data_IF_708071122709
#
_entry.id   IF_708071122709
#
_cell.length_a   1.000
_cell.length_b   1.000
_cell.length_c   1.000
_cell.angle_alpha   90.00
_cell.angle_beta   90.00
_cell.angle_gamma   90.00
#
_symmetry.space_group_name_H-M   'P 1'
#
loop_
_entity.id
_entity.type
_entity.pdbx_description
1 polymer ?
#
# COMPACT_ATOMS: atom_id res chain seq x y z
N UNK A 1 -6.20 -5.00 14.62
CA UNK A 1 -6.38 -4.81 12.81
C UNK A 1 -7.78 -4.71 12.76
N UNK A 2 -8.63 -5.87 13.57
CA UNK A 2 -10.22 -5.66 13.44
C UNK A 2 -10.98 -4.27 13.57
N UNK A 3 -10.87 -3.87 14.01
CA UNK A 3 -11.16 -2.20 13.68
C UNK A 3 -11.63 -1.23 12.19
N UNK A 4 -9.75 -1.50 11.70
CA UNK A 4 -10.26 -0.74 10.10
C UNK A 4 -10.45 -2.12 9.52
N UNK A 5 -10.51 -3.16 9.27
CA UNK A 5 -11.19 -4.43 9.02
C UNK A 5 -12.87 -4.73 8.57
N UNK A 6 -13.10 -4.11 10.36
CA UNK A 6 -15.12 -4.20 10.49
C UNK A 6 -15.53 -2.78 9.83
N UNK A 7 -14.48 -1.77 9.74
CA UNK A 7 -14.54 -0.44 9.26
C UNK A 7 -14.48 -0.37 7.75
N UNK A 8 -14.02 -1.48 6.82
CA UNK A 8 -13.94 -1.43 5.68
C UNK A 8 -15.10 -2.45 4.99
N UNK A 9 -15.66 -3.73 5.77
CA UNK A 9 -16.28 -4.63 5.47
C UNK A 9 -17.89 -3.38 5.83
N UNK A 10 -17.96 -2.76 6.47
CA UNK A 10 -19.09 -1.55 6.68
C UNK A 10 -19.51 -1.58 5.60
N UNK A 11 -18.93 -1.07 4.73
CA UNK A 11 -18.99 -0.14 3.67
C UNK A 11 -19.74 1.35 3.72
N UNK A 12 -19.37 1.86 5.00
CA UNK A 12 -19.97 3.16 5.59
C UNK A 12 -18.97 4.31 5.17
N UNK A 13 -17.82 4.01 4.78
CA UNK A 13 -17.07 4.66 4.32
C UNK A 13 -16.92 4.96 2.64
N UNK A 14 -17.10 5.99 2.48
CA UNK A 14 -17.37 6.60 0.59
C UNK A 14 -15.73 6.29 -0.08
N UNK A 15 -14.79 6.79 1.18
CA UNK A 15 -13.15 6.46 0.98
C UNK A 15 -12.95 5.04 0.50
N UNK A 16 -13.64 3.95 1.03
CA UNK A 16 -13.28 2.27 0.84
C UNK A 16 -13.95 1.90 -0.80
N UNK A 17 -15.03 2.69 -1.32
CA UNK A 17 -15.58 2.66 -2.77
C UNK A 17 -14.46 2.58 -3.70
N UNK A 18 -13.51 3.49 -3.49
CA UNK A 18 -12.68 3.99 -4.58
C UNK A 18 -11.41 3.74 -4.06
N UNK A 19 -11.05 2.99 -3.31
CA UNK A 19 -9.63 2.38 -3.08
C UNK A 19 -9.19 1.30 -3.45
N UNK A 20 -8.29 1.17 -4.14
CA UNK A 20 -7.87 0.22 -4.94
C UNK A 20 -6.62 -0.22 -4.05
N UNK A 21 -6.48 -1.62 -3.94
CA UNK A 21 -5.56 -2.60 -3.06
C UNK A 21 -4.91 -3.45 -4.23
N UNK A 22 -4.87 -2.88 -4.97
CA UNK A 22 -3.62 -3.75 -5.89
C UNK A 22 -2.64 -3.65 -5.94
N UNK A 23 -1.89 -4.99 -5.89
CA UNK A 23 -0.39 -4.82 -5.79
C UNK A 23 0.40 -5.82 -7.17
N UNK A 24 1.11 -5.30 -8.04
CA UNK A 24 1.59 -5.48 -9.16
C UNK A 24 2.75 -6.55 -8.88
N UNK A 25 2.77 -8.19 -9.39
CA UNK A 25 3.43 -9.09 -8.65
C UNK A 25 4.13 -9.56 -9.86
N UNK A 26 3.92 -9.52 -11.28
CA UNK A 26 4.87 -9.63 -12.25
C UNK A 26 4.09 -8.66 -13.83
N UNK A 27 4.39 -9.09 -14.71
CA UNK A 27 4.05 -8.50 -15.67
C UNK A 27 2.52 -8.72 -15.92
N UNK A 28 2.08 -9.79 -15.83
CA UNK A 28 0.87 -10.37 -16.12
C UNK A 28 -0.32 -10.42 -14.93
N UNK A 29 0.36 -10.32 -13.94
CA UNK A 29 -0.39 -10.98 -12.61
C UNK A 29 -0.13 -9.38 -11.34
N UNK A 30 -1.43 -9.57 -10.77
CA UNK A 30 -1.82 -8.50 -9.70
C UNK A 30 -2.44 -9.34 -8.49
N UNK A 31 -2.08 -8.89 -7.30
CA UNK A 31 -3.06 -9.51 -6.57
C UNK A 31 -4.10 -8.02 -6.09
N UNK A 32 -5.28 -8.68 -6.16
CA UNK A 32 -6.61 -8.39 -5.80
C UNK A 32 -6.83 -8.26 -3.93
N UNK A 33 -6.37 -7.53 -2.86
CA UNK A 33 -6.93 -7.72 -1.47
C UNK A 33 -8.42 -6.81 -1.43
N UNK A 34 -9.17 -6.02 -2.39
CA UNK A 34 -10.27 -5.65 -2.39
C UNK A 34 -11.15 -6.36 -1.60
N UNK A 35 -11.75 -7.45 -1.94
CA UNK A 35 -12.73 -8.11 -1.02
C UNK A 35 -11.78 -9.69 -0.25
N UNK A 36 -10.61 -9.94 -0.30
CA UNK A 36 -10.05 -11.15 0.55
C UNK A 36 -8.71 -10.43 0.19
N UNK A 37 -8.31 -10.14 1.80
CA UNK A 37 -6.96 -9.86 1.94
C UNK A 37 -6.26 -10.37 3.67
N UNK A 38 -4.95 -9.72 3.76
CA UNK A 38 -4.48 -9.48 4.53
C UNK A 38 -4.04 -8.04 5.53
N UNK A 39 -4.45 -8.02 6.57
CA UNK A 39 -4.08 -6.68 7.50
C UNK A 39 -2.89 -5.85 6.53
N UNK A 40 -1.68 -6.18 5.36
CA UNK A 40 -1.09 -5.55 4.75
C UNK A 40 -1.24 -4.68 3.62
N UNK A 41 -3.12 -4.75 3.54
CA UNK A 41 -3.70 -3.75 2.57
C UNK A 41 -3.73 -2.54 3.56
N UNK A 42 -3.96 -2.54 4.73
CA UNK A 42 -4.00 -1.01 5.02
C UNK A 42 -2.55 -0.52 5.71
N UNK A 43 -1.71 -0.79 4.67
CA UNK A 43 -0.04 -0.02 4.54
C UNK A 43 -0.34 1.29 4.08
N UNK A 44 0.27 2.33 4.39
CA UNK A 44 0.02 3.43 3.80
C UNK A 44 0.99 3.48 2.98
N UNK A 45 0.63 4.70 1.87
CA UNK A 45 2.26 5.25 0.85
C UNK A 45 2.79 6.58 1.98
N UNK A 46 4.28 6.78 2.07
CA UNK A 46 5.32 7.44 2.34
C UNK A 46 6.00 8.00 1.22
N UNK A 47 6.37 9.06 1.12
CA UNK A 47 7.19 9.85 -0.17
C UNK A 47 8.57 9.24 0.76
N UNK A 48 8.60 8.77 2.29
CA UNK A 48 10.19 8.90 2.56
C UNK A 48 9.47 7.37 4.05
N UNK A 49 9.72 6.52 2.99
CA UNK A 49 8.88 5.20 3.90
C UNK A 49 10.05 4.73 4.78
N UNK A 50 9.27 3.64 6.03
CA UNK A 50 10.04 2.64 6.54
C UNK A 50 10.34 1.56 6.29
N UNK A 51 9.37 0.56 5.06
CA UNK A 51 9.35 -0.61 4.79
C UNK A 51 9.26 -0.44 3.04
N UNK A 52 9.99 -1.92 2.38
CA UNK A 52 10.09 -1.66 0.95
C UNK A 52 9.42 -3.12 0.90
N UNK A 53 8.83 -3.39 0.15
CA UNK A 53 7.92 -4.42 -0.75
C UNK A 53 9.04 -4.66 -1.49
N UNK A 54 8.60 -6.39 -1.62
CA UNK A 54 9.62 -7.33 -2.39
C UNK A 54 8.91 -8.40 -2.69
N UNK A 55 8.61 -9.18 -3.97
CA UNK A 55 8.30 -10.00 -4.48
C UNK A 55 9.40 -11.47 -4.30
N UNK A 56 8.62 -12.20 -3.14
CA UNK A 56 9.83 -13.22 -3.01
C UNK A 56 9.44 -14.63 -3.94
N UNK A 57 9.69 -15.35 -4.10
CA UNK A 57 9.62 -17.10 -4.26
C UNK A 57 9.62 -18.09 -2.81
N UNK A 58 8.41 -18.74 -2.26
CA UNK A 58 8.36 -19.00 -1.10
C UNK A 58 7.40 -20.36 -1.85
N UNK A 59 7.91 -21.64 -1.88
CA UNK A 59 7.88 -22.84 -1.85
C UNK A 59 6.91 -22.34 -3.34
N UNK A 60 7.90 -22.47 -4.53
CA UNK A 60 7.25 -21.97 -5.73
C UNK A 60 6.33 -21.02 -6.31
N UNK A 61 5.80 -20.33 -4.81
CA UNK A 61 4.80 -19.43 -5.36
C UNK A 61 5.23 -18.37 -5.15
N UNK A 62 5.10 -17.15 -5.69
CA UNK A 62 4.98 -15.63 -5.69
C UNK A 62 4.43 -15.04 -4.60
N UNK A 63 4.74 -14.69 -3.76
CA UNK A 63 4.41 -13.82 -2.44
C UNK A 63 4.65 -12.15 -2.47
N UNK A 64 4.34 -11.21 -2.15
CA UNK A 64 4.39 -10.25 -1.87
C UNK A 64 4.82 -9.74 -0.08
N UNK A 65 6.27 -9.79 0.16
CA UNK A 65 6.84 -9.51 1.70
C UNK A 65 7.43 -8.11 1.66
N UNK A 66 6.83 -7.76 2.77
CA UNK A 66 7.09 -6.34 3.88
C UNK A 66 8.58 -5.86 4.60
N UNK A 67 9.64 -5.10 3.79
CA UNK A 67 10.93 -5.90 5.02
C UNK A 67 10.90 -4.52 5.59
N UNK A 68 11.27 -4.13 6.80
CA UNK A 68 11.46 -2.51 7.48
C UNK A 68 13.29 -2.77 6.98
N UNK A 69 13.43 -1.44 6.32
CA UNK A 69 14.10 -0.27 5.87
C UNK A 69 15.06 -0.03 7.31
N UNK A 70 14.81 0.26 7.95
CA UNK A 70 15.08 0.76 9.52
C UNK A 70 14.63 -0.08 10.53
N UNK A 71 15.33 0.60 11.80
CA UNK A 71 14.75 0.20 13.32
C UNK A 71 13.34 0.84 13.16
N UNK A 72 12.14 0.49 13.51
CA UNK A 72 11.10 1.35 13.54
C UNK A 72 10.30 0.77 15.01
N UNK A 73 10.02 2.68 15.82
CA UNK A 73 9.94 2.33 17.12
C UNK A 73 7.87 2.16 17.09
N UNK A 74 7.98 2.06 18.34
CA UNK A 74 6.61 1.59 18.62
C UNK A 74 5.70 2.81 18.23
N UNK A 75 4.39 2.58 18.02
CA UNK A 75 3.53 3.70 17.83
C UNK A 75 3.78 4.25 16.45
N UNK A 76 5.05 4.24 15.58
CA UNK A 76 5.64 4.35 14.26
C UNK A 76 4.28 4.02 13.33
N UNK A 77 3.90 4.41 12.28
CA UNK A 77 3.10 4.00 11.15
C UNK A 77 3.98 3.13 9.78
N UNK A 78 3.86 1.92 9.33
CA UNK A 78 4.63 1.34 8.85
C UNK A 78 4.14 1.79 7.40
N UNK A 79 4.99 1.90 6.11
CA UNK A 79 4.83 3.27 5.21
C UNK A 79 5.55 2.31 4.23
N UNK A 80 5.11 2.13 2.87
CA UNK A 80 6.31 1.87 1.69
C UNK A 80 5.71 2.70 0.46
N UNK A 81 6.60 3.19 -0.17
CA UNK A 81 6.62 3.66 -1.68
C UNK A 81 5.72 2.93 -2.47
N UNK A 82 4.36 3.60 -3.13
CA UNK A 82 3.61 2.66 -3.96
C UNK A 82 3.94 2.68 -5.07
N UNK A 83 4.91 3.34 -6.04
CA UNK A 83 5.58 3.67 -6.42
C UNK A 83 4.78 3.54 -8.14
N UNK A 84 3.36 4.34 -7.51
CA UNK A 84 2.54 4.80 -8.85
C UNK A 84 3.45 5.39 -10.40
N UNK A 85 3.04 5.19 -11.43
CA UNK A 85 3.76 5.58 -12.44
C UNK A 85 3.41 6.87 -12.79
N UNK A 86 4.04 7.54 -12.90
CA UNK A 86 4.26 9.26 -12.98
C UNK A 86 4.18 9.65 -13.85
N UNK A 87 4.49 9.33 -15.15
CA UNK A 87 4.02 9.07 -16.67
C UNK A 87 2.04 9.02 -16.75
N UNK A 88 1.71 8.41 -16.37
CA UNK A 88 0.36 8.27 -16.56
C UNK A 88 -0.60 9.61 -16.43
N UNK A 89 -0.78 9.77 -17.26
CA UNK A 89 -1.71 11.45 -17.84
C UNK A 89 -3.12 11.47 -17.39
N UNK A 90 -3.15 10.53 -16.31
CA UNK A 90 -4.16 10.24 -15.48
C UNK A 90 -4.78 11.62 -14.22
N UNK A 91 -5.70 11.45 -14.25
CA UNK A 91 -5.83 12.27 -12.52
C UNK A 91 -4.63 12.28 -11.42
N UNK A 92 -4.03 13.23 -11.51
CA UNK A 92 -3.02 13.51 -10.35
C UNK A 92 -3.71 13.07 -8.75
N UNK A 93 -3.15 11.75 -8.20
CA UNK A 93 -3.76 11.86 -7.04
C UNK A 93 -3.04 12.23 -5.91
N UNK A 94 -3.32 13.21 -4.89
CA UNK A 94 -2.69 13.94 -3.73
C UNK A 94 -2.23 13.05 -2.82
N UNK A 95 -0.84 13.06 -2.26
CA UNK A 95 -0.40 12.61 -1.34
C UNK A 95 -0.24 13.79 -0.10
N UNK A 96 -0.83 12.51 1.07
CA UNK A 96 -1.25 13.41 2.14
C UNK A 96 -0.30 12.75 3.49
N UNK A 97 1.19 12.06 2.99
CA UNK A 97 1.69 11.25 3.73
C UNK A 97 2.52 12.44 4.76
N UNK A 98 2.62 13.47 4.38
CA UNK A 98 3.39 14.58 5.26
C UNK A 98 4.66 14.75 5.35
N UNK A 99 5.59 13.99 4.80
CA UNK A 99 6.96 13.71 4.78
C UNK A 99 7.79 14.93 4.66
N UNK A 100 8.84 15.54 4.81
CA UNK A 100 9.33 16.79 4.69
C UNK A 100 10.15 16.51 3.07
N UNK A 101 10.15 15.44 2.79
CA UNK A 101 10.19 15.28 1.36
C UNK A 101 8.94 15.23 0.39
N UNK A 102 8.33 14.97 0.82
CA UNK A 102 6.68 14.88 0.23
C UNK A 102 6.74 15.33 -1.33
N UNK A 103 6.47 14.77 -1.99
CA UNK A 103 5.91 14.43 -3.67
C UNK A 103 5.21 15.27 -3.78
N UNK A 104 4.22 15.68 -2.97
CA UNK A 104 2.95 16.00 -3.37
C UNK A 104 1.31 15.45 -3.97
N UNK A 105 1.97 14.50 -5.10
CA UNK A 105 1.29 12.95 -5.56
C UNK A 105 2.12 11.76 -5.76
N UNK A 106 1.07 10.92 -5.80
CA UNK A 106 1.39 9.88 -5.68
C UNK A 106 1.91 9.49 -7.09
N UNK A 107 0.94 9.57 -8.03
CA UNK A 107 1.86 9.71 -9.38
C UNK A 107 2.72 11.09 -10.12
#
# INVERSE_FOLDING_TARGET
ADKREIEYQSGKRQQYKSACYFFKIGKEHIIDATRKGGIARFINHSCQPNCVAKVISVRNEKKVVFFAERHINPGEEITYDYHFNREDEGQRIPCFCRSRGCRRYLN
#
